data_IF_530059158398
#
_entry.id   IF_530059158398
#
_cell.length_a   1.000
_cell.length_b   1.000
_cell.length_c   1.000
_cell.angle_alpha   90.00
_cell.angle_beta   90.00
_cell.angle_gamma   90.00
#
_symmetry.space_group_name_H-M   'P 1'
#
loop_
_entity.id
_entity.type
_entity.pdbx_description
1 polymer ?
#
# COMPACT_ATOMS: atom_id res chain seq x y z
N UNK A 1 7.82 -20.41 -25.98
CA UNK A 1 7.66 -20.34 -24.58
C UNK A 1 9.42 -20.58 -24.45
N UNK A 2 9.87 -19.80 -23.74
CA UNK A 2 11.52 -20.10 -23.68
C UNK A 2 11.06 -21.21 -22.39
N UNK A 3 12.19 -22.21 -22.29
CA UNK A 3 11.72 -22.99 -21.44
C UNK A 3 12.57 -22.24 -19.92
N UNK A 4 11.82 -22.89 -18.84
CA UNK A 4 12.52 -22.39 -17.62
C UNK A 4 14.08 -22.70 -17.32
N UNK A 5 14.82 -21.64 -17.08
CA UNK A 5 16.28 -21.70 -16.79
C UNK A 5 16.78 -22.38 -15.42
N UNK A 6 17.06 -23.49 -15.47
CA UNK A 6 18.14 -23.83 -14.31
C UNK A 6 18.50 -23.02 -12.92
N UNK A 7 18.04 -22.33 -13.07
CA UNK A 7 18.53 -20.58 -12.38
C UNK A 7 17.40 -20.45 -11.47
N UNK A 8 16.00 -21.41 -11.03
CA UNK A 8 15.13 -21.11 -10.42
C UNK A 8 15.19 -21.27 -8.87
N UNK A 9 15.88 -20.99 -7.96
CA UNK A 9 16.54 -21.57 -6.92
C UNK A 9 17.53 -20.79 -5.89
N UNK A 10 18.16 -19.63 -6.15
CA UNK A 10 18.86 -18.94 -5.25
C UNK A 10 18.64 -17.49 -4.21
N UNK A 11 18.31 -17.87 -3.55
CA UNK A 11 18.13 -16.80 -2.33
C UNK A 11 16.98 -15.93 -2.01
N UNK A 12 15.42 -16.61 -2.97
CA UNK A 12 14.13 -15.83 -1.72
C UNK A 12 14.08 -16.63 -0.77
N UNK A 13 13.82 -15.77 0.42
CA UNK A 13 13.45 -16.17 1.79
C UNK A 13 12.12 -15.62 1.98
N UNK A 14 11.24 -15.97 2.84
CA UNK A 14 10.74 -15.29 3.45
C UNK A 14 10.75 -14.83 5.14
N UNK A 15 10.60 -13.71 5.26
CA UNK A 15 11.24 -13.22 6.67
C UNK A 15 9.73 -12.95 7.30
N UNK A 16 9.08 -13.35 7.92
CA UNK A 16 8.18 -12.68 8.91
C UNK A 16 8.30 -12.43 10.20
N UNK A 17 7.81 -10.74 10.25
CA UNK A 17 7.79 -10.14 11.51
C UNK A 17 6.52 -9.86 11.85
N UNK A 18 6.53 -9.12 13.34
CA UNK A 18 5.62 -8.93 14.21
C UNK A 18 6.13 -7.73 14.41
N UNK A 19 4.98 -6.73 13.90
CA UNK A 19 4.46 -5.46 13.86
C UNK A 19 4.34 -4.67 15.19
N UNK A 20 5.54 -4.06 15.79
CA UNK A 20 5.65 -3.40 17.03
C UNK A 20 4.82 -1.96 17.31
N UNK A 21 5.35 -1.08 16.27
CA UNK A 21 4.97 0.10 16.22
C UNK A 21 4.79 0.88 14.51
N UNK A 22 3.57 1.65 14.31
CA UNK A 22 3.55 1.91 13.14
C UNK A 22 3.87 3.89 13.21
N UNK A 23 4.87 4.19 12.52
CA UNK A 23 5.15 5.75 12.83
C UNK A 23 4.88 6.17 11.69
N UNK A 24 3.55 7.41 11.54
CA UNK A 24 3.44 8.38 10.66
C UNK A 24 3.57 9.82 10.71
N UNK A 25 3.33 10.23 9.82
CA UNK A 25 3.72 12.12 9.89
C UNK A 25 2.26 12.15 9.81
N UNK A 26 2.16 13.22 11.20
CA UNK A 26 0.83 13.84 11.16
C UNK A 26 0.36 14.30 9.92
N UNK A 27 0.44 15.12 9.50
CA UNK A 27 -0.13 14.93 7.90
C UNK A 27 -0.95 14.26 6.79
N UNK A 28 -0.25 12.77 7.27
CA UNK A 28 -0.96 11.89 6.51
C UNK A 28 -1.97 10.66 7.28
N UNK A 29 -2.10 11.16 8.39
CA UNK A 29 -2.87 10.29 9.54
C UNK A 29 -4.22 10.83 9.45
N UNK A 30 -5.65 10.32 9.85
CA UNK A 30 -6.92 11.19 9.73
C UNK A 30 -7.21 10.82 11.46
N UNK A 31 -6.97 12.22 11.68
CA UNK A 31 -7.72 12.68 12.99
C UNK A 31 -8.31 11.55 13.64
N UNK A 32 -8.30 11.56 15.14
CA UNK A 32 -9.00 10.42 15.57
C UNK A 32 -9.53 8.97 15.16
N UNK A 33 -8.51 8.88 14.33
CA UNK A 33 -8.36 7.16 13.98
C UNK A 33 -6.86 6.62 14.22
N UNK A 34 -6.80 5.22 13.68
CA UNK A 34 -5.48 4.86 13.41
C UNK A 34 -5.30 4.45 11.93
N UNK A 35 -5.76 5.96 11.34
CA UNK A 35 -5.69 5.46 9.22
C UNK A 35 -5.01 6.46 9.16
N UNK A 36 -4.65 5.98 8.09
CA UNK A 36 -4.06 6.82 6.85
C UNK A 36 -4.32 7.50 5.74
N UNK A 37 -4.21 8.78 5.24
CA UNK A 37 -5.10 9.81 4.59
C UNK A 37 -4.23 9.30 3.16
N UNK A 38 -4.52 8.07 2.45
CA UNK A 38 -3.98 7.52 0.93
C UNK A 38 -3.65 8.76 -0.05
N UNK A 39 -5.02 9.13 -0.03
CA UNK A 39 -4.80 10.45 -0.86
C UNK A 39 -3.24 11.75 -0.27
N UNK A 40 -2.79 11.78 0.39
CA UNK A 40 -2.01 12.58 1.32
C UNK A 40 -0.80 11.87 1.16
N UNK A 41 -0.74 10.47 1.17
CA UNK A 41 0.60 9.87 1.60
C UNK A 41 0.71 9.14 0.15
N UNK A 42 -0.01 9.40 -0.87
CA UNK A 42 0.71 9.04 -2.20
C UNK A 42 1.65 7.48 -2.64
N UNK A 43 1.21 6.59 -1.78
CA UNK A 43 2.01 5.24 -2.53
C UNK A 43 2.70 5.49 -3.47
N UNK A 44 3.83 4.55 -3.72
CA UNK A 44 4.05 4.14 -4.86
C UNK A 44 4.17 3.01 -4.95
N UNK A 45 3.89 2.39 -5.81
CA UNK A 45 3.34 1.09 -6.40
C UNK A 45 4.37 0.50 -7.40
N UNK A 46 4.93 -0.98 -7.30
CA UNK A 46 5.80 -1.22 -8.21
C UNK A 46 4.76 -2.34 -9.19
N UNK A 47 4.94 -2.06 -10.13
CA UNK A 47 3.53 -2.95 -11.29
C UNK A 47 4.74 -3.40 -12.64
N UNK A 48 4.79 -4.58 -12.60
CA UNK A 48 5.57 -4.87 -14.01
C UNK A 48 7.11 -3.93 -14.22
N UNK A 49 7.60 -3.49 -13.12
CA UNK A 49 8.88 -2.88 -12.92
C UNK A 49 9.00 -1.33 -13.58
N UNK A 50 7.60 -1.13 -13.39
CA UNK A 50 7.04 0.40 -13.51
C UNK A 50 6.73 0.56 -11.86
N UNK A 51 6.85 2.26 -11.54
CA UNK A 51 6.75 2.99 -10.55
C UNK A 51 5.76 3.22 -10.74
N UNK A 52 4.32 3.39 -10.22
CA UNK A 52 3.39 4.33 -10.27
C UNK A 52 2.54 4.99 -9.16
N UNK A 53 1.83 5.67 -8.97
CA UNK A 53 1.33 6.67 -8.00
C UNK A 53 -0.05 6.14 -8.14
N UNK A 54 -1.02 6.24 -7.00
CA UNK A 54 -2.32 6.08 -6.89
C UNK A 54 -3.25 7.19 -7.60
N UNK A 55 -4.19 7.00 -8.13
CA UNK A 55 -4.87 7.84 -8.93
C UNK A 55 -6.53 8.58 -7.78
N UNK A 56 -7.17 9.04 -8.32
CA UNK A 56 -8.53 9.16 -7.81
C UNK A 56 -9.31 8.02 -6.86
N UNK A 57 -9.58 8.36 -5.55
CA UNK A 57 -10.88 6.74 -5.43
C UNK A 57 -11.44 6.48 -5.99
N UNK A 58 -12.39 5.56 -6.30
CA UNK A 58 -13.19 5.07 -7.09
C UNK A 58 -14.57 4.51 -6.52
N UNK A 59 -14.42 3.66 -5.32
CA UNK A 59 -15.48 3.03 -4.39
C UNK A 59 -15.15 2.91 -3.15
N UNK A 60 -15.70 2.18 -2.18
CA UNK A 60 -15.79 1.89 -1.11
C UNK A 60 -16.56 0.19 -1.06
N UNK A 61 -16.01 -0.10 -0.33
CA UNK A 61 -16.67 -1.85 0.75
C UNK A 61 -16.81 -1.49 1.95
N UNK A 62 -18.10 -2.44 2.18
CA UNK A 62 -18.71 -2.74 3.22
C UNK A 62 -17.90 -2.55 4.90
N UNK A 63 -16.62 -2.86 4.48
CA UNK A 63 -15.73 -2.95 5.66
C UNK A 63 -14.61 -2.03 5.26
N UNK A 64 -15.11 -0.79 4.52
CA UNK A 64 -14.12 0.54 5.25
C UNK A 64 -14.61 1.49 6.31
N UNK A 65 -13.61 1.40 6.84
CA UNK A 65 -13.67 2.19 8.33
C UNK A 65 -12.85 3.65 8.09
N UNK A 66 -12.85 4.06 6.82
CA UNK A 66 -12.35 5.43 6.83
C UNK A 66 -13.29 6.47 6.68
N UNK A 67 -13.46 7.49 7.31
CA UNK A 67 -14.46 8.12 6.71
C UNK A 67 -14.84 8.99 5.73
N UNK A 68 -15.90 9.17 4.95
CA UNK A 68 -16.10 9.54 3.88
C UNK A 68 -15.55 10.86 3.18
N UNK A 69 -14.77 11.03 2.34
CA UNK A 69 -14.20 12.15 2.19
C UNK A 69 -15.55 13.54 1.66
N UNK A 70 -15.47 14.65 2.39
CA UNK A 70 -16.18 15.44 1.48
C UNK A 70 -15.94 15.59 0.33
N UNK A 71 -17.03 16.36 -0.56
CA UNK A 71 -16.67 16.39 -1.84
C UNK A 71 -15.39 17.91 -1.92
N UNK A 72 -14.66 18.18 -2.69
CA UNK A 72 -14.12 19.54 -2.69
C UNK A 72 -14.88 20.39 -3.22
#
# INVERSE_FOLDING_TARGET
MQPPSDDDGQGFVIAEGRIRCVHAHEDITQAGTQHIDVARWKPLIYLFRHYLGVGEPVARNFRAQTPERAPA
#
